data_IF_133832678280
#
_entry.id   IF_133832678280
#
_cell.length_a   1.000
_cell.length_b   1.000
_cell.length_c   1.000
_cell.angle_alpha   90.00
_cell.angle_beta   90.00
_cell.angle_gamma   90.00
#
_symmetry.space_group_name_H-M   'P 1'
#
loop_
_entity.id
_entity.type
_entity.pdbx_description
1 polymer ?
#
# COMPACT_ATOMS: atom_id res chain seq x y z
N UNK A 1 13.15 -9.91 14.45
CA UNK A 1 14.22 -9.27 14.58
C UNK A 1 13.69 -8.14 16.23
N UNK A 2 14.50 -7.93 17.13
CA UNK A 2 14.14 -6.44 17.62
C UNK A 2 14.80 -6.00 17.42
N UNK A 3 14.23 -4.35 17.01
CA UNK A 3 14.51 -3.30 16.22
C UNK A 3 14.97 -2.32 17.51
N UNK A 4 16.34 -1.11 16.99
CA UNK A 4 16.35 -0.44 18.04
C UNK A 4 15.27 0.21 18.75
N UNK A 5 14.91 0.94 18.12
CA UNK A 5 13.40 1.41 19.24
C UNK A 5 12.53 -0.02 20.19
N UNK A 6 12.79 -1.12 19.62
CA UNK A 6 12.38 -2.42 20.30
C UNK A 6 13.32 -2.27 21.75
N UNK A 7 14.65 -2.05 21.51
CA UNK A 7 15.78 -2.28 22.26
C UNK A 7 15.34 -1.37 23.29
N UNK A 8 15.01 0.06 23.06
CA UNK A 8 14.87 1.35 23.85
C UNK A 8 13.73 1.27 24.87
N UNK A 9 12.46 0.80 23.76
CA UNK A 9 11.22 0.59 24.76
C UNK A 9 11.43 -0.80 25.76
N UNK A 10 12.15 -2.07 25.54
CA UNK A 10 12.50 -3.01 26.22
C UNK A 10 13.20 -2.73 27.57
N UNK A 11 14.45 -1.94 27.48
CA UNK A 11 14.96 -1.55 28.54
C UNK A 11 14.15 -0.52 29.68
N UNK A 12 13.08 0.26 28.98
CA UNK A 12 12.25 1.43 29.79
C UNK A 12 11.25 0.16 30.48
N UNK A 13 10.72 -0.89 29.43
CA UNK A 13 10.09 -1.54 30.55
C UNK A 13 10.46 -2.34 31.96
N UNK A 14 11.99 -3.01 31.38
CA UNK A 14 12.55 -3.99 32.43
C UNK A 14 12.40 -2.71 33.50
N UNK A 15 12.76 -1.66 33.65
CA UNK A 15 13.06 -0.60 34.77
C UNK A 15 11.53 -0.16 35.42
N UNK A 16 10.51 -0.21 34.70
CA UNK A 16 8.96 -0.06 35.24
C UNK A 16 8.71 1.75 34.25
N UNK A 17 9.50 1.90 33.61
CA UNK A 17 9.19 3.56 32.68
C UNK A 17 8.40 3.23 31.62
N UNK A 18 8.72 2.01 30.77
CA UNK A 18 7.14 1.72 29.86
C UNK A 18 6.28 0.62 30.73
N UNK A 19 4.90 0.83 30.17
CA UNK A 19 4.00 -0.15 30.76
C UNK A 19 3.90 -1.34 29.78
N UNK A 20 4.39 -1.11 28.48
CA UNK A 20 4.52 -2.17 27.84
C UNK A 20 5.74 -1.91 26.65
N UNK A 21 6.29 -3.54 26.14
CA UNK A 21 7.30 -3.40 25.54
C UNK A 21 6.73 -4.18 23.73
N UNK A 22 5.66 -5.01 23.81
CA UNK A 22 5.17 -5.49 22.97
C UNK A 22 3.23 -5.78 23.05
N UNK A 23 2.63 -5.13 22.65
CA UNK A 23 1.05 -5.11 22.94
C UNK A 23 0.40 -5.35 21.80
N UNK A 24 1.01 -4.97 20.36
CA UNK A 24 0.04 -5.17 19.50
C UNK A 24 1.22 -5.95 18.18
N UNK A 25 0.45 -6.70 17.26
CA UNK A 25 1.04 -7.25 16.26
C UNK A 25 0.60 -6.33 14.67
N UNK A 26 1.32 -5.53 14.06
CA UNK A 26 1.37 -4.66 12.92
C UNK A 26 1.48 -5.88 11.78
N UNK A 27 0.13 -6.15 11.02
CA UNK A 27 0.59 -6.62 9.82
C UNK A 27 0.61 -5.93 8.91
N UNK A 28 1.28 -6.01 7.36
CA UNK A 28 1.82 -5.36 6.45
C UNK A 28 1.72 -6.39 5.16
N UNK A 29 2.04 -5.44 4.13
CA UNK A 29 1.86 -5.52 2.58
C UNK A 29 2.72 -4.96 1.85
N UNK A 30 3.86 -4.22 2.40
CA UNK A 30 4.93 -3.94 1.40
C UNK A 30 6.03 -4.72 1.17
N UNK A 31 6.53 -5.23 1.70
CA UNK A 31 8.08 -6.19 0.82
C UNK A 31 7.66 -7.16 0.51
N UNK A 32 8.60 -7.63 -0.44
CA UNK A 32 8.46 -9.27 -1.13
C UNK A 32 8.46 -9.94 -0.13
N UNK A 33 7.28 -11.12 0.03
CA UNK A 33 7.99 -12.24 0.78
C UNK A 33 9.81 -12.79 0.82
N UNK A 34 10.30 -13.56 1.21
CA UNK A 34 11.23 -14.01 1.13
C UNK A 34 11.31 -15.88 0.95
N UNK A 35 12.03 -16.31 0.02
CA UNK A 35 11.97 -17.80 -0.17
C UNK A 35 12.50 -18.61 1.23
N UNK A 36 12.26 -19.66 1.90
CA UNK A 36 12.87 -20.89 2.54
C UNK A 36 14.40 -20.46 2.84
N UNK A 37 14.60 -20.87 1.81
CA UNK A 37 16.26 -20.96 1.49
C UNK A 37 16.71 -19.75 1.84
N UNK A 38 16.19 -18.30 1.80
CA UNK A 38 17.19 -16.91 2.04
C UNK A 38 17.25 -16.33 3.56
N UNK A 39 18.36 -16.32 3.50
CA UNK A 39 18.66 -15.26 4.87
C UNK A 39 17.59 -14.39 5.33
N UNK A 40 17.14 -13.73 6.39
CA UNK A 40 16.60 -12.62 6.73
C UNK A 40 17.87 -11.76 6.76
N UNK A 41 16.99 -10.07 6.16
CA UNK A 41 18.07 -9.54 6.52
C UNK A 41 17.88 -8.99 7.80
N UNK A 42 19.21 -7.97 8.21
CA UNK A 42 19.31 -7.10 9.47
C UNK A 42 18.16 -5.86 9.54
N UNK A 43 16.97 -6.12 10.52
CA UNK A 43 15.65 -4.59 10.76
C UNK A 43 15.93 -4.42 11.68
N UNK A 44 17.35 -4.13 12.84
CA UNK A 44 17.49 -3.26 13.65
C UNK A 44 17.09 -1.94 13.66
N UNK A 45 17.42 -1.29 11.94
CA UNK A 45 16.77 0.08 12.00
C UNK A 45 15.84 0.43 11.21
N UNK A 46 14.42 -0.42 11.24
CA UNK A 46 13.29 -0.14 11.11
C UNK A 46 12.34 0.46 11.87
N UNK A 47 11.75 1.66 11.91
CA UNK A 47 11.01 2.59 12.44
C UNK A 47 9.48 2.27 12.37
N UNK A 48 8.84 1.80 10.63
CA UNK A 48 7.68 1.44 10.32
C UNK A 48 7.76 0.19 10.00
N UNK A 49 6.57 -0.26 9.33
CA UNK A 49 6.24 -1.21 7.96
C UNK A 49 6.57 -0.06 7.05
N UNK A 50 6.59 -1.49 6.08
CA UNK A 50 6.58 -0.55 4.57
C UNK A 50 5.18 -0.04 4.16
N UNK A 51 4.10 -0.92 4.46
CA UNK A 51 3.12 -0.65 4.46
C UNK A 51 2.19 -1.41 5.61
N UNK A 52 2.03 -0.46 6.63
CA UNK A 52 0.89 -1.02 7.65
C UNK A 52 -0.55 -0.95 7.07
N UNK A 53 -1.19 -2.48 6.73
CA UNK A 53 -2.97 -2.66 6.79
C UNK A 53 -3.55 -2.65 7.97
N UNK A 54 -3.02 -3.35 9.01
CA UNK A 54 -3.53 -2.81 10.42
C UNK A 54 -2.87 -3.61 11.57
N UNK A 55 -3.27 -3.20 13.00
CA UNK A 55 -2.55 -4.13 14.50
C UNK A 55 -3.91 -5.18 14.86
N UNK A 56 -3.69 -5.77 15.50
CA UNK A 56 -4.40 -6.39 16.65
C UNK A 56 -3.82 -6.61 17.56
N UNK A 57 -4.47 -7.09 19.01
CA UNK A 57 -4.09 -6.82 20.58
C UNK A 57 -3.58 -7.87 20.44
N UNK A 58 -2.62 -8.19 21.26
CA UNK A 58 -1.59 -9.64 21.44
C UNK A 58 -2.49 -10.20 22.66
N UNK A 59 -2.85 -11.31 22.50
CA UNK A 59 -4.01 -12.15 22.89
C UNK A 59 -3.38 -13.09 24.12
N UNK A 60 -2.05 -13.57 23.68
CA UNK A 60 -1.12 -14.34 24.43
C UNK A 60 -0.13 -14.57 24.14
N UNK A 61 0.65 -14.78 25.59
CA UNK A 61 2.43 -14.70 25.21
C UNK A 61 2.85 -15.99 25.84
N UNK A 62 3.21 -16.59 25.15
CA UNK A 62 4.45 -18.06 25.77
C UNK A 62 5.70 -17.76 25.97
N UNK A 63 6.38 -19.13 26.26
CA UNK A 63 8.09 -19.28 25.80
C UNK A 63 7.92 -20.85 25.66
N UNK A 64 8.93 -20.48 24.09
CA UNK A 64 8.90 -21.94 23.94
C UNK A 64 10.33 -22.39 23.56
N UNK A 65 11.00 -23.43 23.34
CA UNK A 65 12.20 -24.24 23.12
C UNK A 65 12.00 -24.66 21.95
N UNK A 66 12.84 -24.48 21.20
CA UNK A 66 12.62 -24.98 19.65
C UNK A 66 14.40 -24.74 19.08
N UNK A 67 15.01 -25.65 18.23
CA UNK A 67 16.06 -25.72 18.35
C UNK A 67 17.35 -25.03 18.41
N UNK A 68 16.92 -25.75 20.22
CA UNK A 68 18.40 -25.05 21.09
C UNK A 68 17.89 -23.73 21.37
N UNK A 69 17.09 -23.07 21.22
CA UNK A 69 16.75 -21.87 21.30
C UNK A 69 15.49 -21.36 22.15
N UNK A 70 15.78 -20.58 23.45
CA UNK A 70 14.50 -20.15 24.08
C UNK A 70 13.59 -19.07 23.02
N UNK A 71 12.50 -19.20 22.51
CA UNK A 71 11.48 -18.32 22.22
C UNK A 71 10.91 -17.33 22.38
N UNK A 72 9.96 -16.20 22.97
CA UNK A 72 8.77 -15.44 23.55
C UNK A 72 8.45 -15.75 22.16
N UNK A 73 6.56 -16.32 22.65
CA UNK A 73 5.50 -16.48 21.42
C UNK A 73 4.66 -14.93 21.38
N UNK A 74 4.05 -14.58 20.97
CA UNK A 74 3.08 -13.40 20.68
C UNK A 74 2.20 -14.12 20.15
N UNK A 75 0.78 -14.33 20.27
CA UNK A 75 0.13 -14.63 19.63
C UNK A 75 -1.28 -13.47 19.85
N UNK A 76 -2.17 -13.51 18.37
CA UNK A 76 -3.18 -11.89 18.02
C UNK A 76 -4.22 -12.80 16.74
N UNK A 77 -5.09 -12.62 17.28
CA UNK A 77 -6.16 -12.94 16.50
C UNK A 77 -6.87 -12.00 15.11
N UNK A 78 -6.91 -12.45 14.01
CA UNK A 78 -6.83 -11.67 12.98
C UNK A 78 -8.26 -11.31 12.95
N UNK A 79 -8.79 -9.95 12.38
CA UNK A 79 -10.10 -9.86 11.88
C UNK A 79 -10.47 -10.80 11.13
N UNK A 80 -12.07 -11.51 11.25
CA UNK A 80 -12.76 -12.11 10.15
C UNK A 80 -12.90 -11.64 9.18
N UNK A 81 -13.53 -10.22 8.81
CA UNK A 81 -14.33 -10.33 7.37
C UNK A 81 -13.44 -9.58 6.51
N UNK A 82 -12.79 -9.40 6.89
CA UNK A 82 -11.57 -9.08 5.09
C UNK A 82 -10.48 -9.81 4.71
N UNK A 83 -10.51 -10.18 3.49
CA UNK A 83 -8.77 -10.44 3.15
C UNK A 83 -8.00 -9.92 3.24
N UNK A 84 -6.81 -10.07 3.30
CA UNK A 84 -5.12 -9.51 3.40
C UNK A 84 -4.29 -10.42 2.81
N UNK A 85 -2.99 -9.78 2.33
CA UNK A 85 -1.84 -10.51 1.86
C UNK A 85 -1.02 -10.07 2.83
N UNK A 86 -0.53 -10.87 3.30
CA UNK A 86 0.60 -10.66 4.69
C UNK A 86 1.90 -10.41 4.10
N UNK A 87 2.98 -10.31 3.97
CA UNK A 87 4.43 -9.77 3.21
C UNK A 87 5.28 -9.29 4.78
N UNK A 88 4.77 -8.71 5.26
CA UNK A 88 5.66 -8.27 6.57
C UNK A 88 4.75 -8.32 7.93
N UNK A 89 5.58 -8.43 8.94
CA UNK A 89 5.12 -8.08 10.36
C UNK A 89 5.42 -7.68 11.33
N UNK A 90 5.05 -6.84 12.47
CA UNK A 90 6.28 -6.03 13.16
C UNK A 90 5.13 -6.29 15.01
N UNK A 91 6.01 -5.72 15.48
CA UNK A 91 5.34 -5.66 16.62
C UNK A 91 5.32 -4.79 17.34
N UNK A 92 4.23 -3.69 17.73
CA UNK A 92 4.09 -2.33 18.58
C UNK A 92 4.04 -2.59 20.17
N UNK A 93 4.61 -1.30 20.27
CA UNK A 93 4.24 -1.50 22.63
C UNK A 93 2.89 -0.92 22.54
N UNK A 94 2.34 -0.18 21.64
CA UNK A 94 0.63 -0.15 22.01
C UNK A 94 0.13 0.01 20.48
N UNK A 95 -1.20 0.43 20.35
CA UNK A 95 -1.96 0.36 18.74
C UNK A 95 -2.06 1.55 18.06
N UNK A 96 -1.33 2.71 18.91
CA UNK A 96 -1.45 4.10 18.42
C UNK A 96 -0.72 4.57 19.42
N UNK A 97 -0.07 6.00 18.33
CA UNK A 97 0.80 6.98 19.25
C UNK A 97 0.30 7.58 20.05
N UNK A 98 0.24 7.93 21.41
CA UNK A 98 -0.62 8.63 22.39
C UNK A 98 -0.21 9.93 22.20
N UNK A 99 1.06 10.70 21.92
CA UNK A 99 1.95 11.86 21.15
C UNK A 99 1.45 12.44 20.58
N UNK A 100 0.61 11.70 19.31
CA UNK A 100 0.22 11.95 17.95
C UNK A 100 -1.57 12.46 17.64
N UNK A 101 -1.95 11.64 18.85
CA UNK A 101 -3.49 11.80 18.88
C UNK A 101 -4.27 11.68 17.77
N UNK A 102 -5.13 12.70 17.56
CA UNK A 102 -5.77 12.56 16.28
C UNK A 102 -5.01 13.02 15.04
N UNK A 103 -3.66 13.16 14.87
CA UNK A 103 -2.88 13.22 13.63
C UNK A 103 -1.92 12.42 13.46
N UNK A 104 -2.12 11.08 14.28
CA UNK A 104 -1.16 9.97 13.85
C UNK A 104 -1.59 9.10 12.41
N UNK A 105 -0.48 8.08 12.64
CA UNK A 105 -1.01 7.47 11.46
C UNK A 105 -2.16 6.71 11.26
N UNK A 106 -2.72 6.83 9.64
CA UNK A 106 -3.74 6.04 9.29
C UNK A 106 -3.97 6.27 7.80
N UNK A 107 -4.58 4.57 7.55
CA UNK A 107 -5.17 4.84 6.51
C UNK A 107 -6.00 5.95 5.65
N UNK A 108 -5.53 6.39 4.57
CA UNK A 108 -6.54 7.55 3.47
C UNK A 108 -7.60 7.04 3.06
N UNK A 109 -7.21 6.46 2.03
CA UNK A 109 -7.65 5.32 1.17
C UNK A 109 -7.64 4.29 1.21
N UNK A 110 -8.44 3.47 1.29
CA UNK A 110 -8.48 1.56 1.01
C UNK A 110 -8.60 1.29 -0.17
N UNK A 111 -9.72 2.07 -1.22
CA UNK A 111 -10.59 1.78 -2.79
C UNK A 111 -11.76 1.16 -1.83
N UNK A 112 -12.36 1.00 -1.40
CA UNK A 112 -13.42 0.21 -0.84
C UNK A 112 -14.92 0.91 -1.77
N UNK A 113 -15.70 -0.51 -2.12
CA UNK A 113 -16.55 0.18 -2.51
C UNK A 113 -17.82 1.67 -1.92
N UNK A 114 -17.33 1.51 -0.30
CA UNK A 114 -17.88 2.68 0.08
C UNK A 114 -17.14 4.24 -0.10
N UNK A 115 -16.44 4.26 -0.43
CA UNK A 115 -15.73 5.27 -0.54
C UNK A 115 -15.94 5.82 -1.87
N UNK A 116 -17.55 5.43 -2.97
CA UNK A 116 -17.69 6.54 -3.74
C UNK A 116 -16.38 7.41 -4.53
N UNK A 117 -15.70 6.75 -5.13
CA UNK A 117 -14.82 6.58 -6.36
C UNK A 117 -15.30 6.85 -7.59
N UNK A 118 -14.93 7.63 -8.26
CA UNK A 118 -16.07 8.07 -9.68
C UNK A 118 -15.09 8.18 -10.65
N UNK A 119 -15.21 7.67 -11.84
CA UNK A 119 -14.44 7.90 -12.91
C UNK A 119 -14.98 8.94 -13.69
N UNK A 120 -13.77 10.18 -13.91
CA UNK A 120 -13.97 11.04 -14.92
C UNK A 120 -13.69 11.53 -16.34
N UNK A 121 -14.75 11.51 -17.10
CA UNK A 121 -14.50 11.17 -18.66
C UNK A 121 -13.99 12.59 -19.18
N UNK A 122 -13.65 13.76 -18.88
CA UNK A 122 -13.41 15.09 -18.64
C UNK A 122 -14.30 16.13 -18.75
N UNK A 123 -15.42 15.48 -18.83
CA UNK A 123 -16.59 16.57 -19.07
C UNK A 123 -17.90 16.23 -18.18
N UNK A 124 -17.36 14.94 -17.40
CA UNK A 124 -18.72 14.20 -16.20
C UNK A 124 -18.05 13.18 -15.93
N UNK A 125 -18.99 13.07 -14.60
CA UNK A 125 -18.15 11.96 -13.78
C UNK A 125 -19.56 10.40 -13.87
N UNK A 126 -18.64 9.24 -14.03
CA UNK A 126 -19.63 8.31 -13.83
C UNK A 126 -19.27 7.47 -12.53
N UNK A 127 -20.21 6.24 -11.65
CA UNK A 127 -19.89 5.60 -10.55
C UNK A 127 -19.22 4.87 -11.24
N UNK A 128 -17.90 4.09 -10.75
CA UNK A 128 -16.87 2.82 -11.12
C UNK A 128 -18.11 1.32 -11.02
N UNK A 129 -17.73 1.07 -12.41
CA UNK A 129 -18.90 -0.44 -12.20
C UNK A 129 -17.80 -1.36 -10.87
N UNK A 130 -18.82 -2.33 -10.63
CA UNK A 130 -18.06 -3.14 -9.81
C UNK A 130 -18.26 -4.64 -10.56
N UNK A 131 -17.59 -5.32 -11.01
CA UNK A 131 -17.23 -6.22 -11.39
C UNK A 131 -16.66 -7.65 -10.96
N UNK A 132 -17.44 -7.90 -10.70
CA UNK A 132 -16.50 -9.30 -9.61
C UNK A 132 -17.10 -10.81 -10.26
N UNK A 133 -17.75 -10.83 -11.53
CA UNK A 133 -17.84 -12.19 -12.10
C UNK A 133 -16.39 -11.89 -12.76
N UNK A 134 -16.02 -12.91 -13.68
CA UNK A 134 -14.82 -13.55 -14.13
C UNK A 134 -14.34 -12.59 -15.08
N UNK A 135 -13.23 -11.90 -15.33
CA UNK A 135 -12.59 -10.66 -15.95
C UNK A 135 -12.40 -11.59 -17.18
N UNK A 136 -12.20 -12.28 -17.35
CA UNK A 136 -12.38 -12.93 -18.48
C UNK A 136 -12.83 -13.89 -19.57
N UNK A 137 -14.62 -13.49 -18.62
CA UNK A 137 -15.81 -14.12 -19.59
C UNK A 137 -15.74 -15.08 -19.59
N UNK A 138 -16.51 -15.62 -20.99
CA UNK A 138 -16.87 -17.39 -20.90
C UNK A 138 -15.62 -17.65 -21.82
N UNK A 139 -14.42 -17.11 -21.82
CA UNK A 139 -13.40 -17.70 -22.83
C UNK A 139 -11.97 -18.41 -22.02
N UNK A 140 -12.48 -18.32 -20.85
CA UNK A 140 -11.23 -17.94 -19.73
C UNK A 140 -10.05 -18.86 -19.63
N UNK A 141 -9.23 -17.55 -20.91
CA UNK A 141 -8.22 -17.69 -21.31
C UNK A 141 -6.93 -16.87 -20.37
N UNK A 142 -7.65 -16.41 -18.99
CA UNK A 142 -7.02 -15.41 -18.30
C UNK A 142 -6.65 -13.81 -18.72
N UNK A 143 -6.81 -13.45 -19.89
CA UNK A 143 -7.15 -11.97 -20.72
C UNK A 143 -7.94 -11.58 -20.15
N UNK A 144 -7.70 -10.07 -19.40
CA UNK A 144 -9.08 -9.50 -19.23
C UNK A 144 -9.81 -8.61 -20.16
N UNK A 145 -10.89 -9.10 -20.40
CA UNK A 145 -11.88 -8.44 -21.64
C UNK A 145 -12.43 -7.16 -21.61
N UNK A 146 -12.72 -6.73 -20.27
CA UNK A 146 -13.46 -5.82 -19.60
C UNK A 146 -12.94 -4.74 -20.88
N UNK A 147 -14.58 -3.96 -20.93
CA UNK A 147 -14.84 -2.58 -21.48
C UNK A 147 -14.06 -1.35 -21.19
N UNK A 148 -14.03 -1.13 -19.53
CA UNK A 148 -14.31 -0.57 -19.03
C UNK A 148 -12.89 0.08 -18.24
N UNK A 149 -12.27 1.33 -18.47
CA UNK A 149 -11.39 1.77 -18.59
C UNK A 149 -10.68 2.06 -17.11
N UNK A 150 -12.05 2.17 -16.21
CA UNK A 150 -11.64 2.16 -14.61
C UNK A 150 -12.96 1.30 -14.24
N UNK A 151 -12.69 0.13 -13.03
CA UNK A 151 -13.76 -0.25 -12.59
C UNK A 151 -13.36 -0.79 -10.99
N UNK A 152 -14.43 -1.58 -10.05
CA UNK A 152 -14.07 -2.30 -9.62
C UNK A 152 -14.12 -3.52 -9.20
N UNK A 153 -13.35 -4.42 -8.99
CA UNK A 153 -13.27 -5.93 -8.83
C UNK A 153 -12.75 -6.46 -7.17
N UNK A 154 -12.77 -7.81 -7.16
CA UNK A 154 -11.99 -8.63 -6.32
C UNK A 154 -10.54 -9.40 -6.43
N UNK A 155 -10.04 -9.42 -5.62
CA UNK A 155 -8.42 -9.80 -5.75
C UNK A 155 -8.82 -10.95 -5.57
N UNK A 156 -9.61 -11.90 -5.40
CA UNK A 156 -9.96 -13.39 -5.69
C UNK A 156 -10.60 -13.62 -6.67
N UNK A 157 -10.64 -12.81 -7.80
CA UNK A 157 -10.85 -13.23 -9.28
C UNK A 157 -9.95 -14.21 -9.47
N UNK A 158 -10.76 -14.50 -10.90
CA UNK A 158 -9.68 -16.13 -10.82
C UNK A 158 -8.63 -15.88 -12.00
N UNK A 159 -8.74 -14.60 -13.01
CA UNK A 159 -7.34 -14.12 -13.31
C UNK A 159 -5.86 -14.33 -12.32
N UNK A 160 -6.41 -13.91 -10.93
CA UNK A 160 -5.48 -13.22 -10.18
C UNK A 160 -4.88 -14.41 -9.95
N UNK A 161 -5.29 -15.94 -10.15
CA UNK A 161 -5.17 -17.42 -9.71
C UNK A 161 -4.20 -17.92 -11.06
N UNK A 162 -3.82 -17.11 -12.14
CA UNK A 162 -2.85 -17.49 -12.81
C UNK A 162 -1.68 -17.58 -12.61
N UNK A 163 -0.56 -18.56 -12.57
CA UNK A 163 0.65 -19.06 -11.90
C UNK A 163 1.72 -17.90 -12.50
N UNK A 164 1.11 -17.05 -13.81
CA UNK A 164 2.15 -16.23 -14.20
C UNK A 164 2.35 -14.50 -13.54
N UNK A 165 0.61 -14.53 -13.13
CA UNK A 165 0.29 -13.35 -12.41
C UNK A 165 1.01 -13.68 -11.00
N UNK A 166 0.60 -14.54 -10.44
CA UNK A 166 1.12 -15.09 -8.80
C UNK A 166 2.36 -15.08 -8.53
N UNK A 167 3.20 -15.42 -9.65
CA UNK A 167 4.53 -15.06 -9.76
C UNK A 167 5.30 -13.75 -9.95
N UNK A 168 4.67 -12.85 -10.03
CA UNK A 168 4.67 -11.57 -10.80
C UNK A 168 3.95 -10.67 -9.29
N UNK A 169 3.49 -11.01 -8.45
CA UNK A 169 2.81 -10.46 -7.71
C UNK A 169 1.53 -9.81 -8.30
N UNK A 170 0.64 -9.98 -8.82
CA UNK A 170 -0.31 -8.61 -9.90
C UNK A 170 -1.71 -8.98 -8.61
N UNK A 171 -1.34 -9.32 -7.99
CA UNK A 171 -2.63 -9.73 -6.51
C UNK A 171 -2.94 -8.67 -6.10
N UNK A 172 -3.86 -7.40 -6.21
CA UNK A 172 -4.10 -6.72 -4.68
C UNK A 172 -3.75 -7.50 -3.01
N UNK A 173 -3.63 -6.67 -2.13
CA UNK A 173 -3.22 -7.34 -1.11
C UNK A 173 -3.46 -6.82 0.03
N UNK A 174 -4.35 -5.53 0.19
CA UNK A 174 -4.93 -4.72 1.33
C UNK A 174 -6.82 -5.01 1.24
N UNK A 175 -7.24 -5.74 2.36
CA UNK A 175 -9.18 -5.93 1.48
C UNK A 175 -9.14 -7.07 0.32
N UNK A 176 -9.99 -7.31 -0.25
CA UNK A 176 -10.57 -8.22 -1.45
C UNK A 176 -11.23 -7.40 -2.08
N UNK A 177 -11.32 -6.00 -2.21
CA UNK A 177 -11.63 -5.32 -3.60
C UNK A 177 -10.75 -3.99 -3.46
N UNK A 178 -10.40 -4.12 -5.29
CA UNK A 178 -9.73 -3.35 -5.73
C UNK A 178 -10.48 -2.61 -7.13
N UNK A 179 -9.95 -1.18 -7.12
CA UNK A 179 -9.72 -0.31 -8.00
C UNK A 179 -8.79 -0.38 -9.39
N UNK A 180 -9.18 -1.14 -10.73
CA UNK A 180 -8.70 -1.05 -11.76
C UNK A 180 -8.67 0.07 -12.37
N UNK A 181 -7.43 0.75 -12.77
CA UNK A 181 -7.57 1.81 -14.25
C UNK A 181 -6.51 1.52 -15.34
N UNK A 182 -6.97 1.51 -16.18
CA UNK A 182 -6.45 0.90 -17.43
C UNK A 182 -5.06 1.62 -17.55
N UNK A 183 -3.69 1.00 -18.35
CA UNK A 183 -2.74 1.61 -18.60
C UNK A 183 -2.46 2.85 -19.76
N UNK A 184 -3.66 3.38 -20.20
CA UNK A 184 -4.00 4.31 -21.37
C UNK A 184 -5.08 5.09 -20.89
N UNK A 185 -5.71 5.00 -19.27
CA UNK A 185 -6.74 5.80 -19.04
C UNK A 185 -6.54 7.62 -19.38
N UNK A 186 -5.50 7.96 -18.89
CA UNK A 186 -4.96 9.59 -18.78
C UNK A 186 -3.89 9.37 -19.64
N UNK A 187 -3.81 10.94 -20.31
CA UNK A 187 -2.17 11.17 -20.74
C UNK A 187 -1.72 12.18 -19.63
N UNK A 188 -0.73 11.89 -19.37
CA UNK A 188 0.37 12.26 -18.73
C UNK A 188 1.90 12.45 -19.22
N UNK A 189 2.36 13.62 -19.11
CA UNK A 189 3.68 14.44 -19.62
C UNK A 189 4.40 14.74 -18.32
N UNK A 190 5.77 14.35 -18.76
CA UNK A 190 7.16 15.09 -17.47
C UNK A 190 6.78 16.74 -18.44
N UNK A 191 6.85 17.42 -17.68
CA UNK A 191 7.30 18.86 -17.67
C UNK A 191 8.45 19.34 -16.65
N UNK A 192 8.84 19.62 -17.37
CA UNK A 192 10.90 20.15 -16.45
C UNK A 192 10.54 19.35 -14.88
N UNK A 193 10.66 17.89 -15.07
CA UNK A 193 10.77 17.19 -13.79
C UNK A 193 9.37 16.82 -12.97
N UNK A 194 8.26 17.14 -13.63
CA UNK A 194 7.19 16.95 -13.20
C UNK A 194 6.12 16.30 -14.03
N UNK A 195 5.46 15.68 -13.32
CA UNK A 195 4.15 14.72 -13.84
C UNK A 195 2.87 15.79 -14.02
N UNK A 196 2.26 15.91 -15.26
CA UNK A 196 1.43 17.16 -15.58
C UNK A 196 0.33 16.25 -16.48
N UNK A 197 -1.35 16.13 -16.27
CA UNK A 197 -1.48 15.68 -17.07
C UNK A 197 -2.29 16.83 -17.89
N UNK A 198 -2.89 16.14 -18.95
CA UNK A 198 -3.18 16.89 -20.33
C UNK A 198 -4.50 17.52 -19.21
N UNK A 199 -5.30 18.79 -20.06
CA UNK A 199 -6.43 19.00 -19.45
C UNK A 199 -7.57 18.53 -19.84
N UNK A 200 -8.60 18.12 -19.48
CA UNK A 200 -9.62 17.21 -19.83
C UNK A 200 -8.77 15.64 -19.62
N UNK A 201 -7.79 15.38 -19.55
CA UNK A 201 -7.37 14.16 -19.00
C UNK A 201 -8.63 13.21 -18.12
N UNK A 202 -8.74 12.16 -18.20
CA UNK A 202 -9.57 11.20 -17.59
C UNK A 202 -8.93 11.15 -16.51
N UNK A 203 -9.67 10.49 -15.15
CA UNK A 203 -8.86 10.15 -14.19
C UNK A 203 -10.01 9.63 -13.15
N UNK A 204 -9.70 8.64 -12.10
CA UNK A 204 -10.38 8.54 -10.98
C UNK A 204 -10.55 9.30 -9.97
N UNK A 205 -11.79 10.05 -9.90
CA UNK A 205 -11.71 11.22 -8.13
C UNK A 205 -12.30 10.44 -7.18
N UNK A 206 -12.18 11.52 -6.02
CA UNK A 206 -13.11 11.02 -5.18
C UNK A 206 -13.38 12.99 -4.51
N UNK A 207 -14.43 12.93 -4.56
CA UNK A 207 -14.76 14.61 -3.85
C UNK A 207 -15.31 14.74 -2.59
N UNK A 208 -15.27 16.14 -2.06
CA UNK A 208 -15.75 16.07 -0.92
C UNK A 208 -14.65 14.80 0.61
N UNK A 209 -13.08 15.64 0.21
CA UNK A 209 -12.54 14.58 1.05
C UNK A 209 -12.23 16.13 1.74
N UNK A 210 -11.42 15.71 3.37
CA UNK A 210 -10.99 16.90 3.86
C UNK A 210 -9.63 16.22 4.47
N UNK A 211 -8.29 17.19 4.21
CA UNK A 211 -7.05 16.83 4.20
C UNK A 211 -6.30 17.97 5.49
N UNK A 212 -7.55 18.65 6.19
CA UNK A 212 -7.45 19.73 7.15
C UNK A 212 -5.98 19.36 8.19
N UNK A 213 -6.20 18.44 8.48
CA UNK A 213 -5.48 17.68 9.45
C UNK A 213 -4.32 17.88 9.25
N UNK A 214 -3.68 17.41 7.99
CA UNK A 214 -2.10 17.95 7.51
C UNK A 214 -1.78 19.08 7.52
N UNK A 215 -2.67 20.30 7.89
CA UNK A 215 -2.42 21.58 8.79
C UNK A 215 -1.48 21.50 9.68
N UNK A 216 -1.21 20.25 11.00
CA UNK A 216 -0.51 19.95 11.69
C UNK A 216 0.01 18.77 11.84
N UNK A 217 0.72 18.24 10.51
CA UNK A 217 1.45 16.92 10.57
C UNK A 217 2.80 17.83 10.70
N UNK A 218 3.60 17.26 10.11
CA UNK A 218 5.27 17.64 10.40
C UNK A 218 5.70 17.67 8.81
N UNK A 219 6.29 18.52 8.02
CA UNK A 219 6.67 18.53 6.18
C UNK A 219 7.52 16.81 6.04
N UNK A 220 7.78 16.01 7.37
CA UNK A 220 9.15 15.21 7.21
C UNK A 220 7.78 13.62 7.35
N UNK A 221 6.62 14.19 7.45
CA UNK A 221 5.79 12.79 7.81
C UNK A 221 5.77 12.29 6.48
N UNK A 222 5.15 11.10 6.27
CA UNK A 222 5.06 10.71 5.22
C UNK A 222 3.83 10.10 4.59
N UNK A 223 3.51 10.41 3.01
CA UNK A 223 2.43 9.14 2.21
C UNK A 223 2.90 8.21 1.72
N UNK A 224 2.29 7.49 1.62
CA UNK A 224 2.68 5.85 1.44
C UNK A 224 1.09 5.63 0.05
N UNK A 225 1.75 5.35 -1.02
CA UNK A 225 0.26 4.53 -1.42
C UNK A 225 0.99 3.10 -2.42
N UNK A 226 0.34 2.04 -2.13
CA UNK A 226 0.47 0.65 -2.37
C UNK A 226 -0.51 0.32 -3.74
N UNK A 227 0.21 -0.16 -4.67
CA UNK A 227 -0.58 -0.21 -6.28
C UNK A 227 0.21 -1.95 -6.48
N UNK A 228 -0.78 -2.26 -7.58
CA UNK A 228 -0.24 -3.34 -8.65
C UNK A 228 -0.33 -3.07 -9.41
N UNK A 229 0.64 -3.74 -10.33
CA UNK A 229 0.80 -3.38 -12.12
C UNK A 229 0.15 -4.85 -12.39
N UNK A 230 -0.56 -4.82 -13.32
CA UNK A 230 -1.34 -5.66 -13.90
C UNK A 230 -1.23 -6.03 -15.28
N UNK A 231 -1.19 -7.48 -15.92
CA UNK A 231 -1.13 -7.03 -17.62
C UNK A 231 -2.31 -7.33 -18.36
N UNK A 232 -3.35 -6.89 -19.34
CA UNK A 232 -4.37 -7.21 -19.42
C UNK A 232 -4.02 -8.88 -19.91
N UNK A 233 -3.05 -9.02 -20.92
CA UNK A 233 -2.63 -10.65 -21.11
C UNK A 233 -1.54 -10.86 -20.01
N UNK A 234 -1.81 -12.11 -19.76
CA UNK A 234 -0.94 -13.08 -18.35
C UNK A 234 0.46 -13.17 -18.76
N UNK A 235 0.68 -12.90 -20.49
CA UNK A 235 1.87 -13.50 -21.05
C UNK A 235 3.03 -12.44 -20.99
N UNK A 236 4.05 -13.33 -19.79
CA UNK A 236 5.12 -12.39 -19.00
C UNK A 236 6.17 -11.93 -20.33
N UNK A 237 5.96 -11.92 -21.73
CA UNK A 237 6.75 -10.87 -22.74
C UNK A 237 6.20 -9.63 -22.37
N UNK A 238 4.79 -9.56 -22.32
CA UNK A 238 4.60 -7.88 -22.27
C UNK A 238 4.66 -7.35 -20.58
N UNK A 239 5.86 -6.62 -21.08
CA UNK A 239 6.31 -5.31 -19.71
C UNK A 239 6.02 -4.05 -20.33
N UNK A 240 5.64 -3.06 -19.23
CA UNK A 240 5.84 -1.84 -19.03
C UNK A 240 7.06 -1.65 -19.27
N UNK A 241 7.15 -0.03 -19.95
CA UNK A 241 8.66 0.44 -19.92
C UNK A 241 8.59 1.67 -18.91
N UNK A 242 7.75 2.21 -18.43
CA UNK A 242 7.35 3.39 -17.81
C UNK A 242 6.51 3.66 -17.06
N UNK A 243 5.70 3.46 -15.72
CA UNK A 243 4.71 3.60 -15.07
C UNK A 243 4.32 5.56 -14.50
N UNK A 244 3.54 5.80 -14.93
CA UNK A 244 3.25 7.00 -14.16
C UNK A 244 1.86 7.20 -13.53
N UNK A 245 1.77 7.72 -12.18
CA UNK A 245 0.99 7.76 -11.75
C UNK A 245 0.90 8.99 -10.87
N UNK A 246 -0.01 9.77 -11.51
CA UNK A 246 -0.44 11.48 -10.24
C UNK A 246 -1.47 10.99 -9.32
N UNK A 247 -1.00 11.42 -8.26
CA UNK A 247 -2.39 11.71 -7.42
C UNK A 247 -1.97 13.21 -7.08
N UNK A 248 -3.37 13.86 -7.39
CA UNK A 248 -3.24 15.30 -7.40
C UNK A 248 -4.71 15.82 -6.27
N UNK A 249 -3.78 16.49 -4.89
CA UNK A 249 -4.59 16.65 -3.95
C UNK A 249 -5.31 18.51 -4.43
N UNK A 250 -6.64 18.45 -4.55
CA UNK A 250 -6.82 19.50 -5.24
C UNK A 250 -8.37 20.50 -4.43
N UNK A 251 -8.25 21.84 -4.69
CA UNK A 251 -9.19 21.93 -4.05
C UNK A 251 -10.77 22.06 -4.88
N UNK A 252 -10.86 21.49 -6.11
CA UNK A 252 -12.19 21.47 -6.87
C UNK A 252 -11.81 19.86 -7.71
N UNK A 253 -12.78 19.82 -8.11
CA UNK A 253 -12.44 19.18 -9.69
C UNK A 253 -12.51 20.03 -11.25
N UNK A 254 -11.52 20.55 -10.96
CA UNK A 254 -11.54 21.10 -12.51
C UNK A 254 -10.59 20.85 -13.19
N UNK A 255 -11.11 21.11 -14.68
CA UNK A 255 -9.68 20.21 -15.72
C UNK A 255 -8.96 21.40 -16.21
N UNK A 256 -7.65 21.42 -15.25
CA UNK A 256 -6.48 21.93 -15.92
C UNK A 256 -5.56 20.85 -15.30
N UNK A 257 -4.36 21.19 -16.09
CA UNK A 257 -3.74 20.32 -16.30
C UNK A 257 -2.55 20.10 -14.92
N UNK A 258 -2.61 20.99 -14.20
CA UNK A 258 -2.34 21.17 -12.80
C UNK A 258 -2.67 22.37 -11.68
N UNK A 259 -3.87 22.21 -11.23
CA UNK A 259 -4.67 23.05 -10.42
C UNK A 259 -3.81 23.84 -9.65
N UNK A 260 -3.70 25.09 -9.68
CA UNK A 260 -3.51 26.41 -8.64
C UNK A 260 -4.02 25.73 -7.15
N UNK A 261 -3.22 25.69 -6.74
CA UNK A 261 -3.76 25.27 -4.56
C UNK A 261 -3.80 23.63 -4.75
N UNK A 262 -3.15 23.13 -5.92
CA UNK A 262 -2.94 21.85 -5.57
C UNK A 262 -1.62 21.28 -4.92
N UNK A 263 -1.56 20.39 -4.49
CA UNK A 263 -0.24 19.00 -4.68
C UNK A 263 -0.16 18.09 -5.01
N UNK A 264 0.45 17.58 -5.51
CA UNK A 264 0.98 16.26 -5.99
C UNK A 264 1.85 14.92 -5.10
N UNK A 265 1.14 14.00 -5.62
CA UNK A 265 2.40 13.06 -5.29
C UNK A 265 2.14 11.95 -6.71
N UNK A 266 3.91 12.57 -7.07
CA UNK A 266 4.48 11.75 -8.41
C UNK A 266 5.00 10.65 -8.39
N UNK A 267 4.33 9.57 -9.45
CA UNK A 267 5.00 8.46 -9.31
C UNK A 267 5.31 7.80 -10.62
N UNK A 268 7.09 7.66 -10.83
CA UNK A 268 6.76 7.32 -11.97
C UNK A 268 8.08 6.39 -11.91
N UNK A 269 8.19 5.05 -12.15
CA UNK A 269 8.73 3.91 -12.23
C UNK A 269 9.11 2.86 -13.50
N UNK A 270 10.57 3.31 -13.49
CA UNK A 270 10.97 2.90 -15.03
C UNK A 270 11.46 1.56 -15.21
N UNK A 271 11.81 0.70 -16.32
CA UNK A 271 12.07 -0.63 -16.25
C UNK A 271 13.54 -0.86 -15.80
N UNK A 272 14.26 -0.18 -16.00
CA UNK A 272 16.25 0.54 -15.87
C UNK A 272 16.11 0.24 -14.57
N UNK A 273 15.40 0.58 -13.61
CA UNK A 273 15.10 0.68 -12.12
C UNK A 273 14.84 -0.30 -11.55
N UNK A 274 13.71 -0.28 -11.59
CA UNK A 274 12.39 -1.89 -11.22
C UNK A 274 12.30 -3.06 -11.86
N UNK A 275 12.54 -4.08 -11.44
CA UNK A 275 12.17 -5.16 -11.92
C UNK A 275 11.08 -5.43 -12.54
N UNK A 276 10.47 -5.45 -13.37
CA UNK A 276 8.92 -5.45 -13.70
C UNK A 276 8.97 -6.93 -13.94
N UNK A 277 9.44 -7.71 -14.48
CA UNK A 277 9.41 -9.40 -14.31
C UNK A 277 8.85 -9.94 -13.31
N UNK A 278 10.16 -9.80 -12.50
CA UNK A 278 9.56 -10.87 -10.98
C UNK A 278 9.20 -9.85 -9.74
N UNK A 279 8.46 -8.53 -9.91
CA UNK A 279 7.60 -8.25 -8.59
C UNK A 279 6.70 -6.65 -9.94
N UNK A 280 5.25 -6.91 -9.23
CA UNK A 280 4.43 -5.78 -9.71
C UNK A 280 3.92 -5.59 -8.80
N UNK A 281 3.95 -5.63 -7.77
CA UNK A 281 3.81 -4.91 -6.36
C UNK A 281 4.48 -3.59 -5.95
N UNK A 282 4.08 -2.83 -6.04
CA UNK A 282 4.73 -1.34 -5.44
C UNK A 282 4.47 -0.59 -3.75
N UNK A 283 4.89 -0.36 -3.20
CA UNK A 283 4.64 0.94 -2.36
C UNK A 283 5.57 1.78 -2.31
N UNK A 284 5.39 3.24 -2.62
CA UNK A 284 5.84 4.25 -3.26
C UNK A 284 5.65 5.13 -2.15
N UNK A 285 6.84 6.08 -1.39
CA UNK A 285 7.07 7.19 0.05
C UNK A 285 7.10 7.86 -0.62
N UNK A 286 6.71 9.27 -0.14
CA UNK A 286 7.60 10.60 -0.28
C UNK A 286 6.71 11.49 1.40
N UNK A 287 7.70 12.04 1.76
CA UNK A 287 7.21 13.26 3.04
C UNK A 287 6.26 14.30 2.03
N UNK A 288 5.56 14.96 3.43
CA UNK A 288 4.63 16.00 2.73
C UNK A 288 5.38 16.94 1.96
N UNK A 289 6.90 17.60 3.00
CA UNK A 289 7.21 18.30 2.01
C UNK A 289 8.19 18.14 0.38
N UNK A 290 7.81 16.61 -0.18
CA UNK A 290 8.31 16.62 -1.26
C UNK A 290 7.65 16.44 -2.42
N UNK A 291 5.94 16.84 -2.16
CA UNK A 291 4.99 16.79 -2.75
C UNK A 291 4.84 18.11 -3.55
N UNK A 292 4.81 18.01 -4.73
CA UNK A 292 5.06 19.28 -5.87
C UNK A 292 3.49 20.22 -5.81
N UNK A 293 3.64 20.83 -4.92
CA UNK A 293 2.86 22.27 -4.79
C UNK A 293 2.76 23.38 -5.29
N UNK A 294 1.44 23.92 -5.98
CA UNK A 294 1.26 24.81 -6.87
C UNK A 294 0.88 26.01 -6.01
N UNK A 295 1.39 27.26 -6.19
CA UNK A 295 0.69 28.66 -5.66
C UNK A 295 -0.42 28.64 -5.47
N UNK A 296 -0.08 29.22 -3.65
CA UNK A 296 -1.62 29.26 -2.91
C UNK A 296 -1.75 27.73 -2.92
N UNK A 297 -1.13 26.63 -2.17
CA UNK A 297 -1.85 25.65 -2.23
C UNK A 297 -1.84 25.50 -0.55
N UNK A 298 -2.91 24.84 0.32
CA UNK A 298 -2.74 24.82 1.82
C UNK A 298 -4.09 23.56 1.78
N UNK A 299 -3.58 22.79 2.99
CA UNK A 299 -4.51 21.29 3.31
C UNK A 299 -5.59 21.85 3.49
N UNK A 300 -5.87 23.43 3.94
CA UNK A 300 -7.26 23.46 4.32
C UNK A 300 -8.09 23.49 3.28
N UNK A 301 -7.72 23.83 2.29
CA UNK A 301 -8.53 23.97 0.61
C UNK A 301 -8.92 22.84 0.02
N UNK A 302 -8.27 21.42 0.37
CA UNK A 302 -8.40 20.34 -0.78
C UNK A 302 -9.80 19.53 -0.22
N UNK A 303 -10.90 19.68 -1.06
CA UNK A 303 -11.59 18.65 -1.15
C UNK A 303 -12.09 17.69 -1.91
N UNK A 304 -10.74 17.06 -3.03
CA UNK A 304 -10.60 16.53 -4.11
C UNK A 304 -9.76 15.75 -3.79
N UNK A 305 -9.61 14.65 -4.22
CA UNK A 305 -8.39 13.32 -4.59
C UNK A 305 -8.42 13.14 -6.02
N UNK A 306 -7.77 13.60 -6.94
CA UNK A 306 -7.64 13.09 -8.63
C UNK A 306 -6.35 11.97 -8.70
N UNK A 307 -6.53 10.82 -9.40
CA UNK A 307 -6.04 9.85 -9.82
C UNK A 307 -5.88 9.82 -11.34
N UNK A 308 -4.65 9.92 -11.70
CA UNK A 308 -4.04 9.73 -13.07
C UNK A 308 -3.58 8.94 -13.50
N UNK A 309 -3.20 7.78 -14.70
CA UNK A 309 -2.91 6.77 -14.88
C UNK A 309 -2.20 6.65 -16.36
N UNK A 310 -0.72 6.58 -16.27
CA UNK A 310 -0.08 6.55 -18.03
C UNK A 310 0.90 4.92 -17.77
N UNK A 311 0.91 3.95 -18.30
CA UNK A 311 1.65 3.00 -18.90
C UNK A 311 2.04 3.11 -20.07
N UNK A 312 3.75 3.18 -20.47
CA UNK A 312 4.59 2.99 -21.65
C UNK A 312 4.57 2.03 -21.90
N UNK A 313 4.07 1.11 -23.33
CA UNK A 313 5.15 0.23 -23.77
C UNK A 313 6.63 0.14 -23.93
N UNK A 314 7.05 -0.55 -24.58
CA UNK A 314 8.22 -0.42 -24.59
C UNK A 314 8.97 -0.01 -25.94
N UNK A 315 7.56 1.07 -26.81
CA UNK A 315 7.58 1.93 -27.97
C UNK A 315 7.44 3.50 -27.34
N UNK A 316 7.74 3.66 -26.29
CA UNK A 316 6.81 4.88 -25.75
C UNK A 316 5.61 4.91 -25.59
N UNK A 317 4.65 4.43 -25.97
CA UNK A 317 3.17 4.71 -26.31
C UNK A 317 2.39 4.53 -25.08
N UNK A 318 1.45 5.05 -24.61
CA UNK A 318 0.34 4.81 -23.43
C UNK A 318 -0.41 3.43 -24.49
N UNK A 319 -0.39 2.69 -23.35
CA UNK A 319 -1.06 1.41 -23.75
C UNK A 319 -2.06 0.50 -22.86
N UNK A 320 -2.95 0.59 -23.21
CA UNK A 320 -4.26 -0.64 -22.93
C UNK A 320 -3.85 -1.87 -22.21
N UNK A 321 -2.39 -2.64 -22.42
CA UNK A 321 -2.41 -3.82 -22.29
C UNK A 321 -1.74 -3.94 -21.16
N UNK A 322 -1.71 -2.94 -20.30
CA UNK A 322 -1.71 -3.05 -18.51
C UNK A 322 -2.58 -2.23 -17.90
N UNK A 323 -2.70 -2.69 -16.57
CA UNK A 323 -4.05 -2.13 -15.43
C UNK A 323 -3.17 -1.92 -14.19
N UNK A 324 -3.65 -0.42 -13.60
CA UNK A 324 -3.01 -0.37 -12.04
C UNK A 324 -4.24 -0.72 -11.07
N UNK A 325 -3.88 -1.61 -10.16
CA UNK A 325 -4.76 -1.85 -9.02
C UNK A 325 -4.06 -1.12 -8.02
N UNK A 326 -5.20 -0.27 -7.83
CA UNK A 326 -4.89 0.70 -6.94
C UNK A 326 -5.34 -0.34 -5.13
N UNK A 327 -4.08 -0.16 -4.52
CA UNK A 327 -4.48 -1.60 -3.06
C UNK A 327 -4.75 0.00 -1.62
N UNK A 328 -4.15 0.71 -1.67
CA UNK A 328 -4.00 1.15 -0.15
C UNK A 328 -3.49 3.01 -0.58
N UNK A 329 -3.82 3.83 -0.19
CA UNK A 329 -2.95 5.12 0.28
C UNK A 329 -3.16 5.29 1.90
N UNK A 330 -1.92 5.65 2.34
CA UNK A 330 -1.94 5.43 4.08
C UNK A 330 -0.60 7.09 4.38
N UNK A 331 -1.32 7.36 5.58
CA UNK A 331 -0.41 8.56 6.12
C UNK A 331 0.12 8.13 7.13
N UNK A 332 1.53 7.96 7.41
CA UNK A 332 2.59 8.12 8.58
C UNK A 332 3.13 9.23 9.29
N UNK A 333 3.01 8.95 10.51
CA UNK A 333 3.46 10.00 11.68
C UNK A 333 4.63 9.25 11.76
N UNK A 334 5.67 10.00 11.45
CA UNK A 334 7.27 9.89 11.88
C UNK A 334 7.38 10.74 12.84
N UNK A 335 6.92 12.19 12.50
CA UNK A 335 8.09 12.74 13.08
C UNK A 335 7.76 13.07 15.06
N UNK A 336 6.20 12.80 15.28
CA UNK A 336 6.34 12.70 16.30
C UNK A 336 6.62 11.44 17.07
N UNK A 337 7.77 11.82 18.17
CA UNK A 337 8.22 11.01 18.94
C UNK A 337 7.59 10.66 19.97
N UNK A 338 7.91 9.44 20.67
CA UNK A 338 7.73 9.04 21.81
C UNK A 338 8.38 7.90 22.46
N UNK A 339 8.88 7.99 23.61
CA UNK A 339 9.75 7.47 24.66
C UNK A 339 9.18 5.62 24.41
N UNK A 340 8.25 5.73 24.87
CA UNK A 340 7.57 4.49 25.06
C UNK A 340 6.66 3.88 24.29
N UNK A 341 6.41 4.44 22.87
CA UNK A 341 5.97 4.10 21.46
C UNK A 341 6.78 3.60 20.68
N UNK A 342 6.74 2.19 19.60
CA UNK A 342 7.05 2.53 18.88
C UNK A 342 7.22 1.25 17.48
N UNK A 343 7.73 0.79 16.95
CA UNK A 343 8.19 -0.67 16.21
C UNK A 343 9.07 -1.40 17.19
N UNK A 344 8.65 -2.19 17.95
CA UNK A 344 9.71 -3.46 18.62
C UNK A 344 10.42 -4.50 18.22
N UNK A 345 9.60 -4.89 17.09
CA UNK A 345 9.78 -6.30 16.48
C UNK A 345 9.36 -5.83 14.99
N UNK A 346 10.18 -6.52 14.05
CA UNK A 346 9.67 -6.77 12.63
C UNK A 346 10.42 -7.90 12.23
N UNK A 347 9.59 -8.38 10.92
CA UNK A 347 10.58 -9.14 10.08
C UNK A 347 9.46 -8.93 9.23
N UNK A 348 10.01 -9.48 7.84
CA UNK A 348 9.35 -10.03 6.38
C UNK A 348 8.38 -11.33 6.62
N UNK A 349 7.78 -11.44 6.04
CA UNK A 349 7.23 -12.86 5.75
C UNK A 349 8.47 -14.22 5.27
N UNK A 350 8.43 -14.97 5.32
CA UNK A 350 9.06 -16.20 4.99
C UNK A 350 7.97 -17.41 4.85
N UNK A 351 8.59 -17.62 3.15
CA UNK A 351 7.74 -19.13 2.63
C UNK A 351 8.68 -19.58 1.85
N UNK A 352 7.92 -20.93 1.43
CA UNK A 352 8.54 -21.73 0.37
C UNK A 352 9.01 -20.88 -1.06
N UNK A 353 7.62 -20.42 -1.20
CA UNK A 353 7.80 -19.57 -2.39
C UNK A 353 7.68 -17.98 -3.14
N UNK A 354 8.65 -17.78 -1.87
CA UNK A 354 8.45 -16.22 -1.78
C UNK A 354 6.92 -15.49 -1.88
N UNK A 355 5.60 -16.79 -1.42
CA UNK A 355 5.18 -15.95 -1.80
C UNK A 355 3.99 -15.03 -0.22
N UNK A 356 2.83 -14.32 -0.46
CA UNK A 356 2.41 -13.77 0.67
C UNK A 356 1.72 -14.62 1.32
N UNK A 357 1.40 -14.63 2.81
CA UNK A 357 0.55 -15.47 3.41
C UNK A 357 -1.04 -14.64 3.02
N UNK A 358 -1.97 -15.47 2.39
CA UNK A 358 -3.40 -15.30 2.70
C UNK A 358 -4.37 -15.73 3.62
N UNK A 359 -4.65 -14.39 4.10
CA UNK A 359 -5.70 -14.61 5.17
C UNK A 359 -7.14 -14.00 4.25
N UNK A 360 -7.93 -15.33 4.22
CA UNK A 360 -9.69 -15.34 3.17
C UNK A 360 -10.40 -14.91 4.29
N UNK A 361 -10.96 -13.93 3.80
CA UNK A 361 -12.24 -13.59 3.84
C UNK A 361 -13.18 -14.64 4.87
N UNK A 362 -13.74 -13.94 5.63
CA UNK A 362 -15.07 -14.77 6.71
C UNK A 362 -14.32 -16.23 7.34
N UNK A 363 -12.82 -15.69 7.63
CA UNK A 363 -12.40 -16.93 8.65
C UNK A 363 -11.80 -16.18 9.73
N UNK A 364 -11.37 -17.38 10.68
CA UNK A 364 -10.87 -17.55 12.03
C UNK A 364 -9.07 -17.83 11.85
N UNK A 365 -8.46 -16.40 12.21
CA UNK A 365 -7.04 -17.20 11.88
C UNK A 365 -6.37 -16.36 13.13
N UNK A 366 -5.16 -17.24 13.64
CA UNK A 366 -4.37 -16.53 14.31
C UNK A 366 -2.65 -16.52 14.03
N UNK A 367 -2.17 -15.11 14.49
CA UNK A 367 -0.83 -15.18 13.49
C UNK A 367 -0.20 -15.62 15.20
N UNK A 368 0.93 -16.13 14.95
CA UNK A 368 2.29 -16.23 16.11
C UNK A 368 3.37 -15.12 15.63
N UNK A 369 4.01 -14.38 16.54
CA UNK A 369 4.79 -13.91 15.99
C UNK A 369 6.35 -14.23 16.84
N UNK A 370 7.05 -15.15 16.72
CA UNK A 370 8.30 -15.66 17.48
C UNK A 370 9.70 -14.95 17.16
N UNK A 371 10.18 -14.70 18.67
CA UNK A 371 11.47 -14.15 18.65
C UNK A 371 12.63 -14.84 19.45
N UNK A 372 14.04 -15.34 19.04
CA UNK A 372 14.81 -15.62 20.38
C UNK A 372 15.17 -14.69 20.97
N UNK A 373 15.63 -14.58 22.40
CA UNK A 373 15.63 -13.82 23.24
C UNK A 373 17.65 -14.08 23.33
N UNK A 374 18.48 -15.18 22.83
CA UNK A 374 19.33 -15.36 23.19
C UNK A 374 20.33 -14.10 22.57
N UNK A 375 21.47 -14.39 23.33
CA UNK A 375 22.56 -13.52 22.29
C UNK A 375 23.49 -14.63 21.72
N UNK A 376 23.14 -14.50 20.22
CA UNK A 376 24.44 -15.45 19.70
C UNK A 376 25.85 -14.72 19.04
#
# INVERSE_FOLDING_TARGET
MITETGKNILAKYLIGQAPAYASYVALGCGPKPIASNQELGDYSSKTSLDFEMFRTAITSRGYVYEDGINKIVLTAELPTDERYEISEVGIYSAGANPSAGAYDSKTLYAFTVNENWEYHLGTSSTALPIIYEPLDGEDKDNIIDQTHIAFQTNSENRVFTDQNRSGRYERARFYNNVVLTRGDMSTINVVNGHLEATSNSKHIHLIGTSLSSFTKNAPTDELKMAFTVINKDPDPSFQPKEIRILLEFAPSDTEASRQSGSAAFEIVLKNTDYDFVNNRYFVVTKQLQELDKQTGFTWNNITTAKIYTTILDINDSPSDDFYIGFDAIRFENVATTNPIYGLTGYTIVKTPDAETIVKAANTTNYIEFRFALDVQ
#
